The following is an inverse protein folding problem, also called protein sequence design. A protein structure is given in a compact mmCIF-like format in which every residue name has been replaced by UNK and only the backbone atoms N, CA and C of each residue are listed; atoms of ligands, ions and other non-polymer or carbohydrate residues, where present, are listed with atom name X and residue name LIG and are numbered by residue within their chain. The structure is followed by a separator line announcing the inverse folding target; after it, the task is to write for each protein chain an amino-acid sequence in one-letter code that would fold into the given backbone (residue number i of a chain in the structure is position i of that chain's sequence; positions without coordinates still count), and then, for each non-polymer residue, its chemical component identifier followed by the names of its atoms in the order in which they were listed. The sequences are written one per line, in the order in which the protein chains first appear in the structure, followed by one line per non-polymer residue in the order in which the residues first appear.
data_IF_108028561651
#
_entry.id   IF_108028561651
#
_cell.length_a   1.000
_cell.length_b   1.000
_cell.length_c   1.000
_cell.angle_alpha   90.00
_cell.angle_beta   90.00
_cell.angle_gamma   90.00
#
_symmetry.space_group_name_H-M   'P 1'
#
loop_
_entity.id
_entity.type
_entity.pdbx_description
1 polymer ?
#
# COMPACT_ATOMS: atom_id res chain seq x y z
N UNK A 1 3.55 16.88 0.66
CA UNK A 1 2.74 15.67 0.25
C UNK A 1 3.63 14.60 0.19
N UNK A 2 3.14 13.29 0.80
CA UNK A 2 3.74 11.97 0.80
C UNK A 2 3.54 11.61 -0.42
N UNK A 3 5.04 10.99 -0.23
CA UNK A 3 5.61 10.10 -1.33
C UNK A 3 5.41 8.68 -1.97
N UNK A 4 4.41 8.42 -3.10
CA UNK A 4 3.92 7.28 -3.10
C UNK A 4 4.65 6.91 -4.41
N UNK A 5 5.68 5.36 -4.27
CA UNK A 5 5.96 5.00 -5.09
C UNK A 5 5.04 4.00 -5.95
N UNK A 6 5.13 4.15 -7.17
CA UNK A 6 4.07 3.35 -8.49
C UNK A 6 5.15 1.88 -8.61
N UNK A 7 4.26 0.55 -8.68
CA UNK A 7 5.13 -0.46 -8.44
C UNK A 7 4.60 -1.03 -9.76
N UNK A 8 5.91 -1.71 -10.46
CA UNK A 8 6.07 -1.82 -11.54
C UNK A 8 5.83 -3.51 -12.16
N UNK A 9 6.55 -3.85 -11.07
CA UNK A 9 6.16 -5.76 -11.65
C UNK A 9 6.77 -6.13 -10.32
N UNK A 10 6.14 -7.90 -9.59
CA UNK A 10 6.29 -8.09 -8.24
C UNK A 10 7.60 -7.95 -7.96
N UNK A 11 8.74 -7.92 -8.71
CA UNK A 11 10.00 -8.39 -8.37
C UNK A 11 10.15 -6.52 -7.70
N UNK A 12 9.83 -5.11 -8.27
CA UNK A 12 9.68 -4.13 -8.53
C UNK A 12 9.41 -3.85 -6.77
N UNK A 13 8.26 -4.67 -6.74
CA UNK A 13 7.32 -4.72 -5.36
C UNK A 13 8.57 -5.05 -4.03
N UNK A 14 9.52 -6.51 -4.27
CA UNK A 14 10.06 -6.87 -3.55
C UNK A 14 11.44 -6.34 -3.13
N UNK A 15 12.18 -5.19 -4.40
CA UNK A 15 12.82 -4.14 -3.95
C UNK A 15 12.71 -3.01 -3.13
N UNK A 16 11.99 -3.02 -3.03
CA UNK A 16 10.39 -1.93 -2.55
C UNK A 16 10.56 -2.04 -1.01
N UNK A 17 10.29 -3.64 -0.34
CA UNK A 17 10.60 -4.15 0.96
C UNK A 17 11.94 -4.07 1.41
N UNK A 18 12.61 -4.36 0.79
CA UNK A 18 14.43 -4.32 0.63
C UNK A 18 14.91 -2.70 1.23
N UNK A 19 14.00 -1.93 0.79
CA UNK A 19 14.01 -0.43 0.88
C UNK A 19 13.77 0.24 2.54
N UNK A 20 14.99 -0.16 3.60
CA UNK A 20 14.23 0.71 4.92
C UNK A 20 13.59 -0.50 5.19
N UNK A 21 14.49 -1.98 5.40
CA UNK A 21 13.48 -3.32 5.81
C UNK A 21 12.96 -3.49 6.96
N UNK A 22 13.62 -2.41 7.97
CA UNK A 22 12.88 -2.34 9.68
C UNK A 22 11.94 -1.07 9.60
N UNK A 23 11.28 -0.89 8.71
CA UNK A 23 10.51 0.60 8.38
C UNK A 23 9.08 -0.35 7.65
N UNK A 24 8.28 -0.04 8.30
CA UNK A 24 6.51 -0.35 7.74
C UNK A 24 6.43 0.40 6.44
N UNK A 25 6.07 -0.87 5.48
CA UNK A 25 5.19 -0.17 3.99
C UNK A 25 4.18 -0.94 4.12
N UNK A 26 3.74 0.46 3.21
CA UNK A 26 2.14 0.10 3.30
C UNK A 26 1.56 0.58 1.85
N UNK A 27 1.42 -0.68 1.49
CA UNK A 27 0.89 -1.33 -0.17
C UNK A 27 -0.20 -1.04 -0.11
N UNK A 28 -1.04 -0.41 -1.40
CA UNK A 28 -2.15 -0.26 -2.15
C UNK A 28 -2.60 -0.68 -2.88
N UNK A 29 -3.28 -1.28 -3.48
CA UNK A 29 -3.78 -2.45 -4.53
C UNK A 29 -4.98 -1.57 -4.97
N UNK A 30 -4.95 -1.56 -6.33
CA UNK A 30 -6.32 -1.03 -7.12
C UNK A 30 -6.28 -0.64 -8.03
N UNK A 31 -7.17 -0.22 -9.21
CA UNK A 31 -7.33 0.02 -9.98
C UNK A 31 -7.53 1.29 -10.37
N UNK A 32 -7.31 2.58 -11.28
CA UNK A 32 -7.36 3.49 -11.54
C UNK A 32 -9.08 3.85 -11.85
N UNK A 33 -9.85 2.72 -12.37
CA UNK A 33 -11.59 3.06 -12.96
C UNK A 33 -12.11 2.44 -12.00
N UNK A 34 -11.44 2.63 -10.32
CA UNK A 34 -12.41 2.56 -9.50
C UNK A 34 -12.29 3.30 -8.18
N UNK A 35 -13.70 3.69 -8.46
CA UNK A 35 -14.05 4.83 -7.30
C UNK A 35 -13.27 5.13 -6.01
N UNK A 36 -13.50 4.05 -4.72
CA UNK A 36 -13.17 3.90 -3.68
C UNK A 36 -11.94 3.76 -3.82
N UNK A 37 -10.68 3.47 -4.81
CA UNK A 37 -9.36 3.15 -4.75
C UNK A 37 -8.75 4.61 -5.17
N UNK A 38 -9.66 5.71 -5.88
CA UNK A 38 -8.99 6.85 -6.28
C UNK A 38 -9.28 7.58 -5.03
N UNK A 39 -10.29 7.63 -4.34
CA UNK A 39 -10.47 7.89 -2.64
C UNK A 39 -9.36 7.56 -1.73
N UNK A 40 -8.63 6.23 -1.78
CA UNK A 40 -8.30 5.82 -0.80
C UNK A 40 -6.46 6.51 -1.21
N UNK A 41 -6.39 6.60 -2.65
CA UNK A 41 -5.22 7.50 -3.12
C UNK A 41 -4.59 8.70 -2.68
N UNK A 42 -6.77 9.63 -2.91
CA UNK A 42 -6.49 11.02 -2.58
C UNK A 42 -5.35 11.27 -0.80
N UNK A 43 -6.55 10.20 -0.12
CA UNK A 43 -6.10 10.23 1.63
C UNK A 43 -4.77 9.29 1.84
N UNK A 44 -4.11 8.47 0.95
CA UNK A 44 -2.79 8.40 1.53
C UNK A 44 -2.07 9.69 0.46
N UNK A 45 -2.04 10.36 -0.07
CA UNK A 45 -1.29 11.40 -0.87
C UNK A 45 -1.32 12.53 0.26
N UNK A 46 -2.59 12.70 0.78
CA UNK A 46 -2.45 13.63 1.99
C UNK A 46 -2.84 13.78 3.19
N UNK A 47 -1.91 12.49 3.42
CA UNK A 47 -1.81 12.29 5.15
C UNK A 47 -0.36 13.06 5.86
N UNK A 48 -0.53 13.24 6.76
CA UNK A 48 0.96 14.35 7.18
C UNK A 48 2.17 13.42 7.35
N UNK A 49 3.18 13.42 7.14
CA UNK A 49 4.27 13.50 6.93
C UNK A 49 4.90 12.98 8.15
N UNK A 50 5.12 13.68 9.15
CA UNK A 50 5.22 13.76 10.34
C UNK A 50 4.65 13.05 10.85
N UNK A 51 3.04 12.20 11.21
CA UNK A 51 2.42 11.19 11.78
C UNK A 51 2.75 9.74 11.25
N UNK A 52 3.39 9.87 10.04
CA UNK A 52 3.55 8.19 9.18
C UNK A 52 5.02 7.86 9.37
N UNK A 53 5.62 9.72 10.10
CA UNK A 53 7.34 8.91 10.34
C UNK A 53 8.26 8.36 8.82
N UNK A 54 8.43 7.35 9.50
CA UNK A 54 9.71 6.50 8.12
C UNK A 54 8.99 5.66 7.44
N UNK A 55 7.59 5.62 7.89
CA UNK A 55 6.64 4.70 6.49
C UNK A 55 6.91 4.86 5.33
N UNK A 56 6.89 4.36 4.53
CA UNK A 56 6.90 3.92 2.80
C UNK A 56 5.46 3.03 2.57
N UNK A 57 5.12 3.89 1.14
CA UNK A 57 4.01 4.05 0.55
C UNK A 57 3.92 3.37 -0.75
N UNK A 58 3.38 2.31 -1.42
CA UNK A 58 3.16 1.78 -2.62
C UNK A 58 2.20 2.00 -3.10
N UNK A 59 2.37 1.99 -4.85
CA UNK A 59 0.83 1.79 -5.14
C UNK A 59 1.07 1.10 -6.50
N UNK A 60 -0.21 -0.09 -6.43
CA UNK A 60 -0.13 -1.51 -7.24
C UNK A 60 -1.29 -1.28 -8.05
N UNK A 61 -1.22 -0.75 -9.77
CA UNK A 61 -2.12 -0.90 -10.44
C UNK A 61 -2.28 -2.62 -10.98
N UNK A 62 -3.53 -3.17 -10.10
CA UNK A 62 -3.55 -4.47 -11.17
C UNK A 62 -4.19 -4.75 -12.09
N UNK A 63 -4.51 -3.71 -13.35
CA UNK A 63 -4.81 -3.75 -14.15
C UNK A 63 -3.93 -3.90 -15.49
N UNK A 64 -2.43 -3.24 -14.80
CA UNK A 64 -1.50 -3.26 -15.36
C UNK A 64 -0.93 -5.10 -15.57
N UNK A 65 -0.97 -6.00 -16.81
CA UNK A 65 -0.52 -7.21 -16.64
C UNK A 65 0.47 -7.32 -15.89
N UNK A 66 2.02 -7.07 -16.10
CA UNK A 66 3.17 -6.57 -15.06
C UNK A 66 2.71 -7.30 -13.77
N UNK A 67 1.53 -6.78 -12.94
CA UNK A 67 1.36 -6.82 -11.80
C UNK A 67 0.31 -7.80 -11.37
N UNK A 68 0.09 -8.99 -12.58
CA UNK A 68 -0.51 -9.93 -12.15
C UNK A 68 0.05 -11.08 -11.02
N UNK A 69 1.33 -11.38 -10.76
CA UNK A 69 1.70 -11.89 -10.07
C UNK A 69 1.78 -11.39 -8.69
N UNK A 70 1.60 -10.57 -8.34
CA UNK A 70 1.27 -9.79 -7.24
C UNK A 70 -0.10 -9.90 -6.78
N UNK A 71 -1.37 -9.88 -7.56
CA UNK A 71 -2.80 -10.24 -7.14
C UNK A 71 -2.84 -11.46 -7.05
N UNK A 72 -1.83 -12.52 -7.73
CA UNK A 72 -2.16 -13.44 -6.72
C UNK A 72 -1.09 -14.22 -5.50
N UNK A 73 -0.25 -13.46 -5.58
CA UNK A 73 0.98 -13.50 -4.36
C UNK A 73 0.10 -13.53 -3.20
N UNK A 74 -0.92 -12.29 -3.17
CA UNK A 74 -1.71 -11.77 -2.12
C UNK A 74 -2.73 -11.82 -1.93
N UNK A 75 -3.33 -12.75 -2.63
CA UNK A 75 -4.81 -13.40 -3.00
C UNK A 75 -5.85 -12.10 -3.36
N UNK A 76 -5.94 -11.49 -4.52
CA UNK A 76 -6.48 -10.38 -4.21
C UNK A 76 -7.71 -10.35 -5.25
N UNK A 77 -8.84 -10.08 -4.28
CA UNK A 77 -10.35 -10.89 -4.99
C UNK A 77 -11.31 -9.53 -5.25
N UNK A 78 -11.07 -8.57 -4.23
CA UNK A 78 -11.82 -6.88 -4.23
C UNK A 78 -10.77 -5.91 -4.16
N UNK A 79 -10.95 -5.01 -4.49
CA UNK A 79 -9.85 -3.71 -4.36
C UNK A 79 -10.77 -2.50 -3.81
N UNK A 80 -10.45 -1.47 -3.33
CA UNK A 80 -9.00 -1.58 -2.92
C UNK A 80 -8.27 -2.49 -1.86
N UNK A 81 -6.81 -3.02 -1.73
CA UNK A 81 -6.33 -3.60 -0.30
C UNK A 81 -5.52 -2.77 -0.31
N UNK A 82 -5.05 -2.70 1.06
CA UNK A 82 -4.06 -2.20 1.73
C UNK A 82 -3.34 -3.04 2.23
N UNK A 83 -2.40 -3.11 2.11
CA UNK A 83 -1.18 -4.58 2.99
C UNK A 83 -0.36 -3.34 3.86
N UNK A 84 -0.18 -4.10 4.99
CA UNK A 84 0.98 -3.61 6.55
C UNK A 84 2.00 -4.76 6.44
N UNK A 85 2.91 -4.02 5.76
CA UNK A 85 4.29 -5.08 5.63
C UNK A 85 5.29 -4.50 6.12
N UNK A 86 6.13 -5.59 7.23
CA UNK A 86 7.39 -5.36 7.81
C UNK A 86 8.23 -6.47 7.25
N UNK A 87 9.51 -6.10 6.53
CA UNK A 87 10.71 -7.07 6.36
C UNK A 87 10.09 -8.09 5.54
N UNK A 88 8.93 -8.04 4.57
CA UNK A 88 8.28 -8.58 3.62
C UNK A 88 7.57 -9.69 4.44
N UNK A 89 6.90 -9.32 5.41
CA UNK A 89 5.93 -9.81 6.45
C UNK A 89 4.58 -9.16 6.51
N UNK A 90 3.48 -9.79 5.86
CA UNK A 90 2.27 -9.30 5.96
C UNK A 90 1.73 -8.81 7.39
N UNK A 91 1.89 -8.09 8.22
CA UNK A 91 1.06 -7.59 9.40
C UNK A 91 -0.18 -7.66 9.60
N UNK A 92 -1.07 -6.71 8.38
CA UNK A 92 -2.30 -6.65 8.09
C UNK A 92 -2.51 -6.48 6.73
N UNK A 93 -4.04 -7.11 6.54
CA UNK A 93 -4.54 -6.46 5.38
C UNK A 93 -6.01 -6.35 5.44
N UNK A 94 -6.46 -4.94 4.71
CA UNK A 94 -7.69 -4.35 4.90
C UNK A 94 -8.05 -4.74 3.45
N UNK A 95 -9.68 -4.52 3.06
CA UNK A 95 -10.04 -4.56 1.97
C UNK A 95 -11.02 -3.17 2.10
N UNK A 96 -10.95 -2.39 1.07
CA UNK A 96 -12.06 -1.26 1.05
C UNK A 96 -11.04 -0.01 0.98
N UNK A 97 -11.92 1.39 0.70
CA UNK A 97 -11.21 2.20 1.42
C UNK A 97 -11.22 2.67 3.08
N UNK A 98 -10.38 3.77 3.44
CA UNK A 98 -10.48 4.20 4.52
C UNK A 98 -9.95 5.54 5.08
N UNK A 99 -10.19 6.31 6.18
CA UNK A 99 -10.16 7.53 6.41
C UNK A 99 -8.97 7.41 7.04
N UNK A 100 -8.29 9.30 6.90
CA UNK A 100 -6.65 8.98 7.57
C UNK A 100 -6.61 8.51 8.66
N UNK A 101 -7.39 8.57 9.95
CA UNK A 101 -7.55 8.06 10.92
C UNK A 101 -6.96 6.69 11.41
N UNK A 102 -7.57 6.07 10.58
CA UNK A 102 -7.87 4.50 10.63
C UNK A 102 -6.35 4.37 9.94
N UNK A 103 -5.65 5.06 9.30
CA UNK A 103 -4.24 4.84 8.72
C UNK A 103 -3.21 5.04 9.66
N UNK A 104 -3.52 6.16 9.98
CA UNK A 104 -2.82 6.33 11.20
C UNK A 104 -2.87 5.36 12.62
N UNK A 105 -3.88 4.82 12.82
CA UNK A 105 -3.85 4.18 13.96
C UNK A 105 -3.25 2.70 13.37
N UNK A 106 -3.26 2.15 12.44
CA UNK A 106 -3.05 0.91 11.71
C UNK A 106 -1.46 1.01 12.22
N UNK A 107 -0.54 2.69 11.21
CA UNK A 107 0.47 2.82 11.53
C UNK A 107 1.37 2.49 13.21
N UNK A 108 0.30 3.02 13.96
CA UNK A 108 0.51 2.85 15.30
C UNK A 108 1.07 1.69 15.77
N UNK A 109 -0.12 0.74 15.37
CA UNK A 109 -0.62 -0.28 15.37
C UNK A 109 0.26 -1.64 14.86
N UNK A 110 1.37 -1.24 13.94
CA UNK A 110 2.33 -1.77 13.71
C UNK A 110 3.57 -1.09 13.48
N UNK A 111 3.95 -0.62 13.72
CA UNK A 111 5.22 0.29 14.33
C UNK A 111 6.23 -0.68 14.63
#
# INVERSE_FOLDING_TARGET
MVEIREIKNLEDLKSFYTEAPESLHIVKIGAPWCGPCRTLSNTLHNLDPNKIGDTLIADVDIDNEDNEDIAMEYDIRSIPVTLYVRNGEVLGKYVGSMPANDIYKYIEDYK
#
